data_IF_169224612131
#
_entry.id   IF_169224612131
#
_cell.length_a   1.000
_cell.length_b   1.000
_cell.length_c   1.000
_cell.angle_alpha   90.00
_cell.angle_beta   90.00
_cell.angle_gamma   90.00
#
_symmetry.space_group_name_H-M   'P 1'
#
loop_
_entity.id
_entity.type
_entity.pdbx_description
1 polymer ?
#
# COMPACT_ATOMS: atom_id res chain seq x y z
N UNK A 1 -1.64 16.98 9.94
CA UNK A 1 -2.88 17.23 10.03
C UNK A 1 -3.30 16.81 11.64
N UNK A 2 -3.55 16.19 12.02
CA UNK A 2 -4.04 15.37 13.27
C UNK A 2 -2.98 16.46 14.61
N UNK A 3 -1.81 16.16 14.04
CA UNK A 3 -0.92 17.40 15.72
C UNK A 3 -1.45 18.66 15.23
N UNK A 4 -1.70 19.54 13.74
CA UNK A 4 -1.64 20.84 13.64
C UNK A 4 -3.51 20.97 14.41
N UNK A 5 -4.50 20.23 14.72
CA UNK A 5 -5.36 19.86 14.88
C UNK A 5 -5.03 20.24 16.84
N UNK A 6 -4.63 19.44 17.20
CA UNK A 6 -4.13 19.40 18.56
C UNK A 6 -3.71 20.18 19.25
N UNK A 7 -2.54 21.17 18.05
CA UNK A 7 -2.47 22.50 18.77
C UNK A 7 -3.05 23.60 18.29
N UNK A 8 -3.92 23.54 17.53
CA UNK A 8 -5.21 24.87 17.53
C UNK A 8 -6.09 24.64 18.26
N UNK A 9 -6.32 23.24 19.14
CA UNK A 9 -7.30 23.08 19.47
C UNK A 9 -7.17 23.56 21.23
N UNK A 10 -5.79 23.50 21.65
CA UNK A 10 -4.82 23.09 22.97
C UNK A 10 -5.08 24.42 23.77
N UNK A 11 -5.62 25.97 22.83
CA UNK A 11 -5.95 26.91 23.72
C UNK A 11 -7.13 26.94 24.27
N UNK A 12 -8.44 26.39 23.66
CA UNK A 12 -9.67 26.49 23.69
C UNK A 12 -9.43 25.34 24.70
N UNK A 13 -8.95 24.21 24.67
CA UNK A 13 -9.42 22.92 25.67
C UNK A 13 -8.43 21.83 25.74
N UNK A 14 -7.89 21.03 26.54
CA UNK A 14 -6.46 20.16 26.70
C UNK A 14 -7.09 18.64 26.32
N UNK A 15 -6.74 18.95 25.08
CA UNK A 15 -6.96 17.52 24.30
C UNK A 15 -5.55 16.26 23.89
N UNK A 16 -5.95 15.33 24.79
CA UNK A 16 -5.04 14.23 24.92
C UNK A 16 -4.09 13.40 23.75
N UNK A 17 -5.21 13.18 22.80
CA UNK A 17 -4.94 12.95 21.55
C UNK A 17 -6.24 12.93 20.50
N UNK A 18 -5.86 13.15 18.95
CA UNK A 18 -6.52 13.32 17.96
C UNK A 18 -5.88 12.51 17.06
N UNK A 19 -6.92 11.85 16.45
CA UNK A 19 -7.18 10.73 15.26
C UNK A 19 -8.26 10.54 14.08
N UNK A 20 -7.96 10.69 12.69
CA UNK A 20 -9.20 10.88 11.52
C UNK A 20 -9.57 9.63 12.02
N UNK A 21 -10.63 9.46 12.24
CA UNK A 21 -11.13 7.91 12.73
C UNK A 21 -11.51 7.22 11.05
N UNK A 22 -12.00 8.32 10.11
CA UNK A 22 -12.42 7.00 8.75
C UNK A 22 -11.83 8.58 7.96
N UNK A 23 -11.26 7.93 6.36
CA UNK A 23 -10.66 8.47 5.73
C UNK A 23 -11.60 7.95 4.16
N UNK A 24 -12.36 8.04 3.57
CA UNK A 24 -12.82 7.94 2.68
C UNK A 24 -12.81 8.91 1.27
N UNK A 25 -12.49 8.66 0.16
CA UNK A 25 -12.57 9.04 -1.41
C UNK A 25 -14.01 9.27 -1.76
N UNK A 26 -14.46 9.88 -2.00
CA UNK A 26 -16.47 10.64 -1.97
C UNK A 26 -16.49 10.40 -3.96
N UNK A 27 -15.27 11.17 -4.47
CA UNK A 27 -15.19 11.46 -6.19
C UNK A 27 -13.59 11.07 -6.68
N UNK A 28 -13.83 10.27 -7.31
CA UNK A 28 -12.27 9.95 -8.43
C UNK A 28 -12.80 10.68 -9.80
N UNK A 29 -11.39 10.60 -10.58
CA UNK A 29 -11.77 11.29 -11.68
C UNK A 29 -11.37 12.94 -11.79
N UNK A 30 -11.11 13.63 -10.78
CA UNK A 30 -11.14 15.09 -10.65
C UNK A 30 -9.84 15.99 -11.27
N UNK A 31 -10.30 16.18 -12.83
CA UNK A 31 -8.33 16.19 -13.30
C UNK A 31 -8.34 17.68 -12.85
N UNK A 32 -7.41 18.23 -11.63
CA UNK A 32 -6.78 19.58 -11.22
C UNK A 32 -6.15 20.10 -12.61
N UNK A 33 -6.10 21.17 -12.93
CA UNK A 33 -5.15 21.87 -13.68
C UNK A 33 -3.91 22.22 -13.17
N UNK A 34 -4.19 22.58 -12.24
CA UNK A 34 -3.41 22.81 -10.92
C UNK A 34 -2.75 21.99 -10.00
N UNK A 35 -1.67 21.50 -9.92
CA UNK A 35 -0.70 20.75 -9.28
C UNK A 35 0.26 19.68 -10.10
N UNK A 36 1.07 19.10 -9.28
CA UNK A 36 1.76 18.05 -10.07
C UNK A 36 0.79 17.14 -10.67
N UNK A 37 1.14 16.55 -11.94
CA UNK A 37 0.97 15.06 -12.36
C UNK A 37 1.31 13.92 -11.93
N UNK A 38 0.23 12.84 -12.01
CA UNK A 38 0.85 11.59 -10.99
C UNK A 38 1.75 11.32 -11.30
N UNK A 39 2.73 11.29 -12.70
CA UNK A 39 4.22 10.35 -13.54
C UNK A 39 4.51 11.61 -12.91
N UNK A 40 4.89 12.86 -12.65
CA UNK A 40 5.44 13.71 -11.69
C UNK A 40 5.79 13.43 -10.50
N UNK A 41 5.20 12.81 -9.63
CA UNK A 41 4.85 12.51 -8.69
C UNK A 41 5.79 11.03 -8.02
N UNK A 42 5.50 10.02 -8.89
CA UNK A 42 6.20 8.71 -9.05
C UNK A 42 7.57 9.49 -9.22
N UNK A 43 7.99 10.16 -10.02
CA UNK A 43 9.15 10.42 -10.58
C UNK A 43 10.01 10.85 -9.25
N UNK A 44 9.06 12.07 -8.65
CA UNK A 44 10.18 13.08 -7.22
C UNK A 44 10.18 12.07 -6.31
N UNK A 45 9.16 11.07 -6.15
CA UNK A 45 9.39 9.98 -5.14
C UNK A 45 10.20 8.75 -5.50
N UNK A 46 10.15 8.16 -6.21
CA UNK A 46 11.67 7.19 -6.98
C UNK A 46 12.92 8.27 -6.78
N UNK A 47 13.19 9.28 -6.95
CA UNK A 47 14.36 9.98 -6.65
C UNK A 47 14.42 10.27 -5.24
N UNK A 48 13.54 10.37 -4.08
CA UNK A 48 14.02 10.41 -2.69
C UNK A 48 14.07 9.36 -2.32
N UNK A 49 13.01 8.67 -2.68
CA UNK A 49 13.29 6.97 -2.23
C UNK A 49 15.32 6.69 -2.81
N UNK A 50 15.82 7.10 -4.14
CA UNK A 50 17.11 6.28 -3.94
C UNK A 50 17.82 6.92 -3.42
N UNK A 51 17.16 8.40 -2.85
CA UNK A 51 18.69 9.34 -2.35
C UNK A 51 18.41 9.11 -0.59
N UNK A 52 17.57 8.36 -0.20
CA UNK A 52 17.53 7.91 0.97
C UNK A 52 18.10 6.75 1.36
N UNK A 53 17.48 5.67 0.26
CA UNK A 53 18.19 4.53 -0.10
C UNK A 53 20.28 4.70 -0.18
N UNK A 54 20.76 5.79 -0.85
CA UNK A 54 21.85 5.86 -0.80
C UNK A 54 22.82 6.17 0.15
N UNK A 55 21.72 7.26 0.52
CA UNK A 55 22.47 7.98 2.00
C UNK A 55 22.21 7.02 3.42
N UNK A 56 21.05 5.55 3.23
CA UNK A 56 21.44 4.90 4.07
C UNK A 56 22.53 3.61 3.58
N UNK A 57 22.49 3.46 2.21
CA UNK A 57 23.71 2.32 2.09
C UNK A 57 25.27 3.15 2.48
N UNK A 58 25.09 4.37 2.54
CA UNK A 58 26.65 4.76 2.89
C UNK A 58 26.78 5.21 4.29
N UNK A 59 25.79 4.92 5.00
CA UNK A 59 26.04 5.44 6.28
C UNK A 59 26.20 3.82 7.08
N UNK A 60 25.49 3.00 6.17
CA UNK A 60 25.79 1.41 6.49
C UNK A 60 27.58 1.00 6.18
N UNK A 61 27.32 1.26 4.65
CA UNK A 61 29.02 0.78 4.26
C UNK A 61 30.12 1.72 5.16
N UNK A 62 29.74 2.96 5.91
CA UNK A 62 30.78 3.55 6.63
C UNK A 62 30.76 2.49 7.76
N UNK A 63 29.58 2.37 8.64
CA UNK A 63 29.19 1.37 9.96
C UNK A 63 29.84 0.05 9.53
N UNK A 64 30.15 -0.36 8.55
CA UNK A 64 30.69 -1.58 8.37
C UNK A 64 32.49 -1.45 8.35
N UNK A 65 33.12 -0.58 7.56
CA UNK A 65 34.53 -0.09 7.25
C UNK A 65 34.85 0.25 8.38
N UNK A 66 33.86 0.82 9.17
CA UNK A 66 34.70 1.30 10.49
C UNK A 66 34.96 0.10 11.89
N UNK A 67 34.18 -1.62 11.22
CA UNK A 67 34.52 -2.88 11.60
C UNK A 67 35.41 -4.06 11.40
N UNK A 68 36.13 -3.09 10.24
CA UNK A 68 37.59 -3.91 9.97
C UNK A 68 38.98 -3.34 10.28
N UNK A 69 38.46 -2.07 10.81
CA UNK A 69 39.97 -1.82 11.39
C UNK A 69 40.34 -2.05 12.60
N UNK A 70 39.42 -2.61 13.79
CA UNK A 70 39.80 -2.35 15.01
C UNK A 70 40.00 -3.90 15.63
N UNK A 71 40.55 -4.86 14.56
CA UNK A 71 40.74 -6.52 15.06
C UNK A 71 42.40 -6.80 16.15
N UNK A 72 42.64 -5.88 16.77
CA UNK A 72 43.83 -5.66 17.54
C UNK A 72 43.66 -4.88 18.77
N UNK A 73 42.79 -4.09 19.61
CA UNK A 73 42.83 -3.79 20.20
C UNK A 73 41.05 -3.56 21.34
N UNK A 74 40.50 -4.45 21.36
CA UNK A 74 39.38 -4.74 21.82
C UNK A 74 39.46 -5.57 22.88
N UNK A 75 38.82 -4.78 24.47
CA UNK A 75 39.04 -6.14 25.41
C UNK A 75 37.67 -7.07 25.40
N UNK A 76 38.29 -8.16 25.54
CA UNK A 76 37.55 -9.60 25.30
C UNK A 76 35.79 -9.13 26.28
N UNK A 77 35.08 -9.83 25.36
CA UNK A 77 33.70 -9.82 25.71
C UNK A 77 33.36 -10.97 26.88
N UNK A 78 34.26 -11.67 26.90
CA UNK A 78 34.09 -12.28 28.34
C UNK A 78 33.95 -11.36 29.67
N UNK A 79 34.33 -10.00 30.08
CA UNK A 79 33.50 -9.08 30.89
C UNK A 79 32.40 -8.74 31.01
N UNK A 80 31.70 -8.44 29.87
CA UNK A 80 30.17 -8.41 30.12
C UNK A 80 29.23 -9.48 30.39
N UNK A 81 29.87 -10.67 30.10
CA UNK A 81 28.73 -12.21 30.54
C UNK A 81 28.73 -11.98 31.93
N UNK A 82 28.91 -11.42 32.59
CA UNK A 82 28.82 -11.64 34.11
C UNK A 82 27.69 -10.03 34.95
N UNK A 83 27.25 -9.46 33.90
CA UNK A 83 26.12 -8.24 34.63
C UNK A 83 25.32 -8.86 34.11
N UNK A 84 24.20 -10.04 33.61
CA UNK A 84 22.74 -10.05 33.23
C UNK A 84 22.35 -11.57 33.42
N UNK A 85 22.23 -12.21 34.28
CA UNK A 85 20.92 -13.21 34.63
C UNK A 85 20.59 -13.23 35.71
N UNK A 86 19.22 -13.62 36.16
CA UNK A 86 18.29 -13.96 35.68
C UNK A 86 16.93 -13.91 35.99
N UNK A 87 16.14 -13.22 35.19
CA UNK A 87 14.49 -13.93 35.93
C UNK A 87 13.38 -13.42 34.50
N UNK A 88 12.82 -14.85 34.75
CA UNK A 88 11.08 -15.11 34.56
C UNK A 88 10.85 -15.23 33.19
N UNK A 89 10.89 -15.95 32.39
CA UNK A 89 9.66 -17.26 32.42
C UNK A 89 8.47 -16.68 32.23
N UNK A 90 7.71 -16.35 31.48
CA UNK A 90 6.02 -16.50 31.49
C UNK A 90 6.11 -16.93 30.07
N UNK A 91 6.08 -18.41 29.24
CA UNK A 91 5.50 -19.08 28.34
C UNK A 91 3.73 -18.53 28.97
N UNK A 92 3.25 -18.28 27.44
CA UNK A 92 2.17 -19.40 26.54
C UNK A 92 2.28 -18.84 25.58
N UNK A 93 1.78 -19.87 24.44
CA UNK A 93 1.27 -19.76 23.26
C UNK A 93 -0.16 -21.08 22.89
N UNK A 94 -0.72 -21.16 21.84
CA UNK A 94 -1.86 -20.49 20.90
C UNK A 94 -2.42 -21.99 21.13
N UNK A 95 -4.31 -21.68 20.97
CA UNK A 95 -5.25 -22.12 20.41
C UNK A 95 -6.43 -21.36 19.87
N UNK A 96 -7.08 -21.81 19.16
CA UNK A 96 -7.34 -22.78 18.11
C UNK A 96 -8.71 -22.28 17.00
N UNK A 97 -9.10 -22.66 15.83
CA UNK A 97 -9.81 -23.00 15.27
C UNK A 97 -11.49 -22.23 14.97
N UNK A 98 -11.85 -21.87 14.19
CA UNK A 98 -12.73 -21.66 13.08
C UNK A 98 -14.20 -22.86 12.83
N UNK A 99 -14.76 -22.76 12.46
CA UNK A 99 -15.76 -22.16 11.33
C UNK A 99 -16.88 -22.65 11.25
N UNK A 100 -18.22 -21.98 11.20
CA UNK A 100 -19.56 -22.01 10.84
C UNK A 100 -20.19 -21.24 9.55
N UNK A 101 -20.66 -21.29 8.22
CA UNK A 101 -21.73 -22.18 7.79
C UNK A 101 -22.55 -20.79 7.01
N UNK A 102 -22.05 -20.71 5.79
CA UNK A 102 -23.54 -20.83 4.61
C UNK A 102 -24.97 -20.36 5.52
N UNK A 103 -25.38 -20.13 4.57
CA UNK A 103 -26.08 -19.68 3.11
C UNK A 103 -27.06 -18.73 2.53
N UNK A 104 -26.97 -18.26 1.78
CA UNK A 104 -27.24 -17.07 0.88
C UNK A 104 -28.96 -16.85 0.49
N UNK A 105 -29.26 -15.48 0.45
CA UNK A 105 -30.65 -15.37 -0.04
C UNK A 105 -29.93 -13.52 -0.98
N UNK A 106 -30.14 -13.57 -2.04
CA UNK A 106 -31.06 -13.47 -3.11
C UNK A 106 -31.48 -11.93 -2.40
N UNK A 107 -31.40 -10.79 -3.14
CA UNK A 107 -32.17 -9.89 -4.07
C UNK A 107 -31.92 -8.94 -4.90
N UNK A 108 -31.77 -8.86 -5.91
CA UNK A 108 -32.07 -7.80 -6.86
C UNK A 108 -31.16 -6.54 -6.66
N UNK A 109 -30.08 -6.39 -7.52
CA UNK A 109 -29.38 -5.38 -8.33
C UNK A 109 -30.08 -5.20 -9.87
N UNK A 110 -31.21 -5.04 -10.39
CA UNK A 110 -31.24 -4.47 -11.61
C UNK A 110 -31.14 -2.89 -11.43
N UNK A 111 -30.63 -2.24 -12.23
CA UNK A 111 -30.78 -0.84 -12.76
C UNK A 111 -29.05 -0.83 -12.48
N UNK A 112 -28.08 -0.50 -13.21
CA UNK A 112 -28.23 0.77 -14.04
C UNK A 112 -27.07 0.36 -15.91
N UNK A 113 -27.74 0.03 -16.69
CA UNK A 113 -27.40 0.19 -17.75
C UNK A 113 -26.29 1.08 -18.19
N UNK A 114 -24.94 1.13 -17.81
CA UNK A 114 -24.31 2.65 -18.72
C UNK A 114 -24.26 2.70 -19.79
N UNK A 115 -24.09 4.11 -20.10
CA UNK A 115 -23.91 4.10 -21.86
C UNK A 115 -22.55 3.65 -22.49
N UNK A 116 -22.90 2.83 -23.59
CA UNK A 116 -22.08 2.62 -24.28
C UNK A 116 -20.84 4.89 -24.61
N UNK A 117 -20.12 4.37 -23.81
CA UNK A 117 -19.15 5.64 -24.37
C UNK A 117 -18.32 4.64 -25.26
N UNK A 118 -18.11 5.04 -26.60
CA UNK A 118 -17.34 4.59 -27.44
C UNK A 118 -16.03 4.74 -26.89
N UNK A 119 -15.34 4.21 -25.79
CA UNK A 119 -13.92 3.74 -25.47
C UNK A 119 -13.07 3.25 -26.71
N UNK A 120 -12.49 3.55 -27.35
CA UNK A 120 -11.50 3.27 -28.52
C UNK A 120 -10.92 2.30 -28.18
N UNK A 121 -10.75 0.69 -28.27
CA UNK A 121 -10.52 -0.38 -27.04
C UNK A 121 -9.91 -1.18 -28.30
N UNK A 122 -9.65 -0.59 -29.41
CA UNK A 122 -8.29 -0.95 -30.55
C UNK A 122 -6.69 -0.66 -30.09
N UNK A 123 -6.87 0.21 -29.00
CA UNK A 123 -5.64 0.59 -28.43
C UNK A 123 -5.24 0.29 -27.22
N UNK A 124 -6.20 -1.12 -26.79
CA UNK A 124 -5.79 -2.06 -25.54
C UNK A 124 -5.13 -3.35 -26.21
N UNK A 125 -4.51 -4.06 -25.35
CA UNK A 125 -3.81 -5.42 -25.33
C UNK A 125 -5.10 -6.44 -24.90
N UNK A 126 -4.85 -7.51 -25.68
CA UNK A 126 -6.19 -8.77 -25.78
C UNK A 126 -6.00 -9.24 -24.50
N UNK A 127 -5.19 -9.29 -23.52
CA UNK A 127 -5.34 -9.15 -21.93
C UNK A 127 -5.77 -8.48 -21.03
N UNK A 128 -6.34 -7.64 -21.15
CA UNK A 128 -7.02 -6.29 -20.91
C UNK A 128 -8.07 -6.61 -21.40
N UNK A 129 -8.26 -6.39 -22.89
CA UNK A 129 -9.71 -6.94 -23.37
C UNK A 129 -10.57 -7.71 -23.29
N UNK A 130 -10.13 -9.42 -22.64
CA UNK A 130 -10.48 -10.75 -22.16
C UNK A 130 -10.75 -9.96 -20.60
N UNK A 131 -9.98 -9.53 -19.66
CA UNK A 131 -10.02 -9.48 -18.21
C UNK A 131 -11.75 -7.99 -18.53
N UNK A 132 -11.55 -7.20 -19.34
CA UNK A 132 -12.75 -6.51 -19.26
C UNK A 132 -14.67 -7.15 -19.64
N UNK A 133 -13.90 -8.02 -20.64
CA UNK A 133 -14.90 -9.55 -21.18
C UNK A 133 -15.58 -10.26 -20.24
N UNK A 134 -14.74 -10.82 -18.70
CA UNK A 134 -15.11 -11.20 -17.88
C UNK A 134 -15.12 -10.86 -16.81
N UNK A 135 -15.27 -9.76 -16.31
CA UNK A 135 -15.59 -8.41 -15.44
C UNK A 135 -17.32 -8.07 -16.34
N UNK A 136 -17.53 -7.93 -17.39
CA UNK A 136 -18.71 -7.99 -17.89
C UNK A 136 -19.44 -9.29 -18.53
N UNK A 137 -19.19 -10.65 -17.72
CA UNK A 137 -19.74 -11.85 -17.81
C UNK A 137 -19.93 -11.96 -19.36
N UNK A 138 -19.23 -11.38 -20.54
CA UNK A 138 -19.22 -11.84 -22.50
C UNK A 138 -17.94 -12.81 -22.51
N UNK A 139 -18.06 -13.49 -23.43
CA UNK A 139 -17.13 -14.70 -23.87
C UNK A 139 -16.10 -14.22 -24.03
N UNK A 140 -14.66 -14.88 -23.84
CA UNK A 140 -13.34 -14.28 -23.88
C UNK A 140 -12.72 -14.97 -25.19
N UNK A 141 -13.61 -15.53 -25.89
CA UNK A 141 -12.74 -16.27 -26.83
C UNK A 141 -13.25 -15.50 -28.52
N UNK A 142 -11.98 -15.67 -29.00
CA UNK A 142 -12.04 -15.38 -30.44
C UNK A 142 -10.82 -14.52 -30.76
N UNK A 143 -10.37 -13.67 -32.10
CA UNK A 143 -9.41 -12.82 -32.54
C UNK A 143 -9.94 -11.45 -31.90
N UNK A 144 -9.27 -10.58 -31.82
CA UNK A 144 -9.34 -8.92 -31.02
C UNK A 144 -10.14 -8.54 -31.52
N UNK A 145 -10.29 -8.21 -32.46
CA UNK A 145 -11.19 -7.57 -33.11
C UNK A 145 -13.28 -7.80 -32.96
N UNK A 146 -13.38 -9.10 -32.22
CA UNK A 146 -14.14 -9.66 -32.05
C UNK A 146 -14.40 -9.51 -30.63
N UNK A 147 -13.19 -9.46 -29.83
CA UNK A 147 -12.90 -8.88 -28.17
C UNK A 147 -13.62 -7.39 -27.96
N UNK A 148 -13.09 -6.85 -29.19
CA UNK A 148 -13.47 -5.15 -29.42
C UNK A 148 -14.83 -5.01 -29.52
N UNK A 149 -15.32 -5.64 -30.61
CA UNK A 149 -16.78 -5.88 -31.23
C UNK A 149 -18.14 -5.97 -29.79
N UNK A 150 -17.71 -6.93 -28.97
CA UNK A 150 -18.26 -7.22 -27.75
C UNK A 150 -18.58 -6.48 -26.75
N UNK A 151 -17.25 -5.74 -26.94
CA UNK A 151 -17.29 -4.95 -25.52
C UNK A 151 -18.14 -3.55 -26.57
N UNK A 152 -18.27 -3.14 -27.66
CA UNK A 152 -19.12 -2.24 -28.36
C UNK A 152 -20.22 -2.26 -28.23
N UNK A 153 -20.65 -3.46 -28.06
CA UNK A 153 -22.28 -3.77 -28.30
C UNK A 153 -23.23 -3.95 -26.87
#
# INVERSE_FOLDING_TARGET
>A
MEEEIRKAVKPIYPVKSVAIRKSQLLQEGVITEKGKTLDEIHAEEARSDAEIKAKKAAALASAMEDEDEEAEDAPSILDAAEAMEPASEKTEAPAEEAPAEEAPAEEAVAEEAAPAADVDHSSMTVAELKDLLKAAGKPVSGKKADLIARLNE
#
